data_IF_082919881019
#
_entry.id   IF_082919881019
#
_cell.length_a   1.000
_cell.length_b   1.000
_cell.length_c   1.000
_cell.angle_alpha   90.00
_cell.angle_beta   90.00
_cell.angle_gamma   90.00
#
_symmetry.space_group_name_H-M   'P 1'
#
loop_
_entity.id
_entity.type
_entity.pdbx_description
1 polymer ?
#
# COMPACT_ATOMS: atom_id res chain seq x y z
N UNK A 1 -22.81 15.63 7.84
CA UNK A 1 -22.91 17.02 8.35
C UNK A 1 -22.40 16.93 9.60
N UNK A 2 -22.44 15.76 10.55
CA UNK A 2 -21.50 15.40 11.71
C UNK A 2 -20.81 15.63 11.79
N UNK A 3 -19.47 14.93 10.52
CA UNK A 3 -18.11 14.73 10.11
C UNK A 3 -17.67 16.41 9.96
N UNK A 4 -18.56 17.41 9.07
CA UNK A 4 -18.51 18.99 8.91
C UNK A 4 -18.31 19.12 10.13
N UNK A 5 -18.69 19.24 10.80
CA UNK A 5 -19.05 19.71 12.85
C UNK A 5 -18.07 19.05 13.37
N UNK A 6 -17.45 17.91 13.24
CA UNK A 6 -16.34 17.19 14.14
C UNK A 6 -15.00 18.15 13.76
N UNK A 7 -14.60 18.19 12.46
CA UNK A 7 -13.75 19.39 11.77
C UNK A 7 -13.51 20.37 11.80
N UNK A 8 -14.75 20.93 12.08
CA UNK A 8 -14.38 22.35 13.09
C UNK A 8 -14.58 22.57 14.46
N UNK A 9 -15.18 22.08 14.87
CA UNK A 9 -14.84 21.66 16.59
C UNK A 9 -13.58 21.07 16.91
N UNK A 10 -12.60 20.70 16.14
CA UNK A 10 -11.10 20.08 16.11
C UNK A 10 -10.23 20.88 15.24
N UNK A 11 -10.57 22.06 14.43
CA UNK A 11 -9.87 22.98 13.83
C UNK A 11 -8.96 23.67 15.10
N UNK A 12 -7.19 23.15 14.40
CA UNK A 12 -6.22 23.54 15.07
C UNK A 12 -5.51 22.91 16.08
N UNK A 13 -6.56 21.52 16.16
CA UNK A 13 -5.95 20.94 17.23
C UNK A 13 -4.93 19.97 16.58
N UNK A 14 -4.10 19.78 15.63
CA UNK A 14 -3.33 18.85 14.70
C UNK A 14 -4.36 17.68 14.18
N UNK A 15 -3.27 16.79 14.20
CA UNK A 15 -4.42 15.41 13.39
C UNK A 15 -4.98 15.13 14.60
N UNK A 16 -6.41 14.51 14.20
CA UNK A 16 -7.48 13.64 15.17
C UNK A 16 -8.22 12.74 14.53
N UNK A 17 -8.21 11.48 15.35
CA UNK A 17 -8.79 10.30 15.33
C UNK A 17 -9.87 10.38 14.42
N UNK A 18 -10.26 9.83 13.22
CA UNK A 18 -11.52 9.50 12.59
C UNK A 18 -11.78 8.16 12.51
N UNK A 19 -12.84 7.81 12.57
CA UNK A 19 -13.37 6.53 13.08
C UNK A 19 -13.32 5.50 13.53
N UNK A 20 -14.22 4.37 13.82
CA UNK A 20 -13.04 3.47 14.93
C UNK A 20 -12.10 3.02 15.34
N UNK A 21 -11.14 2.64 15.79
CA UNK A 21 -9.68 1.87 15.78
C UNK A 21 -10.35 0.83 15.16
N UNK A 22 -11.49 -0.09 15.72
CA UNK A 22 -11.63 -1.42 14.70
C UNK A 22 -12.16 -1.59 13.37
N UNK A 23 -12.36 -0.54 12.76
CA UNK A 23 -12.78 -0.31 11.13
C UNK A 23 -11.56 -0.76 10.58
N UNK A 24 -10.30 -0.14 10.72
CA UNK A 24 -9.26 -0.64 9.76
C UNK A 24 -8.95 -2.14 10.12
N UNK A 25 -9.36 -3.17 10.84
CA UNK A 25 -8.98 -4.14 11.58
C UNK A 25 -9.40 -5.26 10.77
N UNK A 26 -10.65 -5.40 10.26
CA UNK A 26 -11.79 -5.97 9.65
C UNK A 26 -11.98 -5.62 8.31
N UNK A 27 -11.47 -4.81 7.38
CA UNK A 27 -12.61 -4.95 5.61
C UNK A 27 -11.91 -6.75 5.17
N UNK A 28 -11.35 -7.80 5.67
CA UNK A 28 -11.42 -8.72 4.55
C UNK A 28 -12.94 -9.34 5.40
N UNK A 29 -13.96 -9.46 4.72
CA UNK A 29 -14.99 -9.79 5.50
C UNK A 29 -14.74 -11.61 5.51
N UNK A 30 -15.47 -12.25 6.30
CA UNK A 30 -15.14 -13.99 6.21
C UNK A 30 -15.27 -14.53 4.92
N UNK A 31 -14.16 -14.27 3.87
CA UNK A 31 -14.01 -14.66 2.49
C UNK A 31 -13.68 -15.97 2.82
N UNK A 32 -14.90 -17.16 2.67
CA UNK A 32 -14.63 -18.52 2.50
C UNK A 32 -14.15 -18.62 1.60
N UNK A 33 -12.51 -19.42 1.40
CA UNK A 33 -11.69 -18.96 0.35
C UNK A 33 -12.29 -20.89 -0.52
N UNK A 34 -12.31 -20.49 -1.92
CA UNK A 34 -12.54 -21.15 -3.03
C UNK A 34 -11.44 -21.95 -2.79
N UNK A 35 -11.93 -23.22 -3.45
CA UNK A 35 -10.24 -24.53 -3.52
C UNK A 35 -9.49 -24.02 -5.00
N UNK A 36 -9.68 -22.90 -5.34
CA UNK A 36 -8.95 -22.34 -6.91
C UNK A 36 -9.33 -20.61 -6.45
N UNK A 37 -8.00 -20.16 -7.02
CA UNK A 37 -6.90 -20.74 -7.79
C UNK A 37 -5.89 -21.19 -6.19
N UNK A 38 -5.48 -22.24 -6.51
CA UNK A 38 -4.24 -22.90 -5.37
C UNK A 38 -3.67 -21.84 -4.94
N UNK A 39 -3.01 -20.98 -5.76
CA UNK A 39 -1.93 -19.90 -5.39
C UNK A 39 -1.86 -18.77 -6.73
N UNK A 40 -2.14 -17.63 -6.11
CA UNK A 40 -1.92 -16.40 -6.08
C UNK A 40 -0.28 -15.96 -6.12
N UNK A 41 0.22 -15.49 -7.04
CA UNK A 41 1.25 -14.69 -7.62
C UNK A 41 1.46 -13.02 -7.80
N UNK A 42 1.71 -12.50 -7.22
CA UNK A 42 1.84 -10.74 -6.78
C UNK A 42 3.33 -10.66 -7.42
N UNK A 43 3.20 -9.73 -8.91
CA UNK A 43 4.55 -8.56 -9.12
C UNK A 43 4.47 -7.18 -8.77
N UNK A 44 5.50 -6.96 -7.60
CA UNK A 44 5.43 -5.37 -7.06
C UNK A 44 7.39 -4.99 -7.48
N UNK A 45 6.81 -3.84 -7.86
CA UNK A 45 8.02 -2.74 -7.84
C UNK A 45 8.23 -1.55 -7.38
N UNK A 46 9.50 -1.10 -7.09
CA UNK A 46 9.54 0.54 -6.62
C UNK A 46 8.70 1.57 -7.30
N UNK A 47 7.92 1.45 -7.93
CA UNK A 47 6.87 2.25 -9.21
C UNK A 47 5.60 1.95 -8.40
N UNK A 48 5.06 1.03 -7.85
CA UNK A 48 3.97 0.88 -7.24
C UNK A 48 3.87 1.42 -5.44
N UNK A 49 2.78 2.44 -5.84
CA UNK A 49 2.84 3.41 -4.66
C UNK A 49 0.92 3.46 -4.57
N UNK A 50 1.49 4.36 -3.12
CA UNK A 50 -0.10 4.33 -3.15
C UNK A 50 -0.91 3.24 -2.64
N UNK A 51 -2.19 3.92 -3.34
CA UNK A 51 -3.33 2.22 -2.92
C UNK A 51 -2.71 0.94 -3.97
N UNK A 52 -1.31 1.18 -4.52
CA UNK A 52 -0.39 -0.37 -5.05
C UNK A 52 0.65 -0.62 -4.07
N UNK A 53 0.20 0.41 -2.28
CA UNK A 53 1.29 -0.14 -1.32
C UNK A 53 0.53 -0.97 -0.52
N UNK A 54 -1.06 -0.47 -0.44
CA UNK A 54 -2.47 -0.84 0.25
C UNK A 54 -2.56 -2.03 -0.55
N UNK A 55 -2.09 -2.64 -1.78
CA UNK A 55 -2.97 -3.61 -2.24
C UNK A 55 -2.27 -4.61 -2.33
N UNK A 56 -0.67 -4.51 -2.35
CA UNK A 56 0.25 -5.27 -2.22
C UNK A 56 0.18 -5.94 -0.22
N UNK A 57 0.00 -4.69 0.07
CA UNK A 57 -0.23 -5.57 2.22
C UNK A 57 -1.27 -6.05 2.23
N UNK A 58 -2.21 -5.62 1.91
CA UNK A 58 -3.57 -6.69 1.90
C UNK A 58 -3.67 -7.75 0.86
N UNK A 59 -3.20 -8.18 -0.41
CA UNK A 59 -2.65 -9.30 -0.55
C UNK A 59 -1.58 -10.26 0.08
N UNK A 60 -0.86 -9.59 0.55
CA UNK A 60 0.25 -10.21 1.14
C UNK A 60 -0.04 -11.19 2.79
N UNK A 61 -1.11 -10.44 2.75
CA UNK A 61 -1.53 -11.06 4.35
C UNK A 61 -2.65 -12.19 4.12
N UNK A 62 -2.89 -12.83 2.80
CA UNK A 62 -3.65 -13.99 2.36
C UNK A 62 -2.66 -15.44 1.76
N UNK A 63 -3.41 -16.48 2.74
CA UNK A 63 -2.40 -17.39 2.90
C UNK A 63 -2.02 -18.18 1.41
N UNK A 64 -2.51 -17.58 0.28
CA UNK A 64 -2.39 -18.39 -1.50
C UNK A 64 -2.00 -17.68 -1.75
N UNK A 65 -1.36 -16.07 -1.11
CA UNK A 65 -0.68 -14.95 -1.63
C UNK A 65 1.10 -15.21 -1.55
N UNK A 66 1.74 -15.26 -2.93
CA UNK A 66 2.86 -14.77 -2.66
C UNK A 66 3.53 -13.61 -3.17
N UNK A 67 4.32 -12.55 -2.74
CA UNK A 67 4.48 -11.39 -3.56
C UNK A 67 6.16 -11.80 -3.70
N UNK A 68 6.34 -11.43 -5.26
CA UNK A 68 7.71 -11.05 -5.98
C UNK A 68 8.09 -9.93 -6.49
N UNK A 69 9.36 -9.46 -6.70
CA UNK A 69 9.89 -8.53 -6.98
C UNK A 69 10.66 -7.59 -6.40
N UNK A 70 10.53 -6.47 -6.07
CA UNK A 70 10.87 -5.54 -5.58
C UNK A 70 9.74 -4.73 -4.37
N UNK A 71 10.02 -3.76 -3.33
CA UNK A 71 9.79 -3.47 -2.41
C UNK A 71 9.12 -2.19 -2.95
N UNK A 72 7.70 -1.94 -2.72
CA UNK A 72 6.99 -0.95 -3.31
C UNK A 72 7.40 -0.12 -2.68
N UNK A 73 7.46 1.45 -3.32
CA UNK A 73 7.55 2.69 -3.13
C UNK A 73 6.99 3.19 -1.70
N UNK A 74 6.10 2.85 -0.98
CA UNK A 74 6.38 3.22 0.70
C UNK A 74 5.71 4.73 0.72
N UNK A 75 4.74 5.17 0.45
CA UNK A 75 3.92 6.48 0.11
C UNK A 75 2.54 6.36 0.85
N UNK A 76 2.36 5.47 1.46
CA UNK A 76 0.43 5.33 2.10
C UNK A 76 0.57 5.98 3.34
N UNK A 77 1.46 6.22 4.01
CA UNK A 77 1.41 6.89 4.93
C UNK A 77 0.74 7.96 5.47
N UNK A 78 0.92 8.59 4.43
CA UNK A 78 0.10 10.32 4.39
C UNK A 78 -0.57 10.18 3.01
N UNK A 79 -1.97 10.34 3.29
CA UNK A 79 -3.08 11.09 1.83
C UNK A 79 -3.85 11.84 2.19
N UNK A 80 -5.19 11.65 1.21
CA UNK A 80 -5.93 13.05 0.94
C UNK A 80 -5.43 13.93 1.09
N UNK A 81 -4.64 14.19 -0.25
CA UNK A 81 -3.93 15.41 -0.34
C UNK A 81 -4.63 16.58 -0.69
N UNK A 82 -4.14 17.66 -0.40
CA UNK A 82 -4.83 18.57 -0.57
C UNK A 82 -4.16 19.93 -1.56
N UNK A 83 -4.77 20.61 -2.53
CA UNK A 83 -3.39 21.46 -3.22
C UNK A 83 -4.18 23.17 -2.66
N UNK A 84 -3.27 23.68 -1.95
CA UNK A 84 -3.27 24.97 -1.90
C UNK A 84 -2.48 26.19 -3.09
N UNK A 85 -2.97 26.68 -3.94
CA UNK A 85 -2.81 27.51 -4.74
C UNK A 85 -2.72 29.03 -4.73
N UNK A 86 -1.27 29.58 -5.06
CA UNK A 86 -0.55 30.30 -4.14
C UNK A 86 0.08 31.36 -5.18
N UNK A 87 -0.46 31.20 -6.77
CA UNK A 87 -0.41 32.23 -7.93
C UNK A 87 0.56 31.75 -9.17
N UNK A 88 1.72 31.95 -8.46
CA UNK A 88 3.33 31.59 -8.98
C UNK A 88 2.92 29.95 -9.17
N UNK A 89 2.79 29.27 -8.00
CA UNK A 89 3.04 27.71 -7.62
C UNK A 89 1.73 27.06 -6.74
N UNK A 90 1.92 25.99 -6.81
CA UNK A 90 1.01 25.22 -5.83
C UNK A 90 1.42 24.55 -5.06
N UNK A 91 1.06 24.01 -3.66
CA UNK A 91 1.25 23.03 -3.08
C UNK A 91 0.46 21.91 -2.55
N UNK A 92 0.75 20.79 -2.84
CA UNK A 92 0.32 19.49 -2.39
C UNK A 92 0.63 19.47 -1.38
N UNK A 93 0.12 19.19 -0.54
CA UNK A 93 0.25 18.28 1.00
C UNK A 93 -0.94 17.57 1.35
N UNK A 94 -0.48 16.43 1.90
CA UNK A 94 -1.74 15.61 3.09
C UNK A 94 -2.24 15.98 3.91
N UNK A 95 -3.60 15.56 4.18
CA UNK A 95 -4.42 16.06 5.67
C UNK A 95 -4.64 14.94 6.22
N UNK A 96 -4.61 13.57 5.96
CA UNK A 96 -4.45 12.47 6.72
C UNK A 96 -3.16 11.63 7.14
N UNK A 97 -3.43 11.24 8.10
CA UNK A 97 -1.74 9.90 8.39
C UNK A 97 -2.40 9.19 8.75
N UNK A 98 -1.87 7.52 8.57
CA UNK A 98 -2.12 6.16 8.87
C UNK A 98 -1.68 6.47 10.83
N UNK A 99 -2.33 6.03 11.65
CA UNK A 99 -1.99 5.45 13.14
C UNK A 99 -1.16 4.46 12.80
N UNK A 100 -0.85 3.70 11.94
CA UNK A 100 0.05 2.48 11.87
C UNK A 100 1.64 3.07 12.23
N UNK A 101 1.87 4.58 11.96
CA UNK A 101 3.27 5.57 12.37
C UNK A 101 3.46 5.17 13.73
N UNK A 102 2.40 5.25 14.25
CA UNK A 102 2.44 5.64 16.25
C UNK A 102 3.39 4.81 16.69
N UNK A 103 2.73 3.18 15.93
CA UNK A 103 2.66 1.79 16.45
C UNK A 103 4.49 1.84 15.69
N UNK A 104 5.25 2.34 15.06
CA UNK A 104 6.46 1.94 14.57
C UNK A 104 6.30 1.35 12.86
N UNK A 105 5.20 0.91 12.74
CA UNK A 105 4.76 -0.02 11.79
C UNK A 105 4.03 0.74 10.52
N UNK A 106 4.73 1.78 10.27
CA UNK A 106 3.99 3.07 8.94
C UNK A 106 5.37 1.92 7.87
N UNK A 107 5.04 2.59 6.00
CA UNK A 107 5.84 2.13 5.64
C UNK A 107 6.66 3.33 4.65
N UNK A 108 6.40 4.55 4.92
CA UNK A 108 7.03 5.50 3.87
C UNK A 108 8.83 5.20 4.24
N UNK A 109 9.28 5.59 3.12
CA UNK A 109 10.59 5.08 2.52
C UNK A 109 11.24 3.32 2.87
N UNK A 110 10.29 2.56 2.88
CA UNK A 110 10.14 1.20 2.86
C UNK A 110 9.65 0.39 2.14
N UNK A 111 8.33 0.92 2.32
CA UNK A 111 7.39 0.07 1.27
C UNK A 111 6.79 -1.30 1.91
N UNK A 112 6.01 -2.28 0.93
CA UNK A 112 6.04 -3.50 1.25
C UNK A 112 7.00 -4.52 0.50
N UNK A 113 7.83 -5.07 1.44
CA UNK A 113 8.70 -5.91 1.27
C UNK A 113 8.05 -7.16 0.47
N UNK A 114 8.80 -7.74 -0.58
CA UNK A 114 8.18 -9.09 -1.27
C UNK A 114 8.65 -10.09 -0.35
N UNK A 115 8.39 -11.10 -0.76
CA UNK A 115 8.48 -12.40 0.17
C UNK A 115 9.47 -13.24 -0.66
N UNK A 116 9.57 -12.86 -2.08
CA UNK A 116 10.82 -12.93 -3.05
C UNK A 116 11.37 -12.23 -3.78
N UNK A 117 12.16 -12.00 -3.32
CA UNK A 117 13.22 -10.38 -3.97
C UNK A 117 13.55 -10.93 -5.24
N UNK A 118 13.12 -10.23 -6.39
CA UNK A 118 14.24 -10.29 -7.65
C UNK A 118 14.47 -8.84 -8.09
N UNK A 119 15.63 -9.06 -7.84
CA UNK A 119 16.71 -7.77 -7.89
C UNK A 119 16.45 -7.56 -9.61
N UNK A 120 16.64 -6.12 -9.56
CA UNK A 120 16.95 -5.38 -11.04
C UNK A 120 18.23 -5.19 -11.19
N UNK A 121 18.08 -5.65 -13.10
CA UNK A 121 19.36 -5.88 -13.28
C UNK A 121 18.90 -5.09 -14.78
N UNK A 122 20.26 -4.93 -15.37
CA UNK A 122 19.98 -3.82 -16.92
C UNK A 122 19.22 -4.53 -17.88
N UNK A 123 19.08 -6.21 -18.02
CA UNK A 123 18.34 -7.49 -18.39
C UNK A 123 16.27 -6.59 -18.60
N UNK A 124 16.13 -5.69 -17.46
CA UNK A 124 14.79 -5.66 -17.37
C UNK A 124 14.87 -4.16 -18.25
N UNK A 125 15.30 -3.55 -18.80
CA UNK A 125 15.24 -2.83 -20.00
C UNK A 125 15.00 -3.60 -21.03
N UNK A 126 15.51 -4.85 -21.78
CA UNK A 126 15.35 -5.52 -22.73
C UNK A 126 14.10 -6.45 -22.60
N UNK A 127 13.63 -6.86 -21.73
CA UNK A 127 12.86 -7.83 -21.29
C UNK A 127 12.00 -8.06 -19.87
N UNK A 128 10.70 -8.61 -19.93
CA UNK A 128 10.38 -9.14 -18.78
C UNK A 128 10.93 -9.76 -17.99
N UNK A 129 11.91 -9.49 -17.17
CA UNK A 129 13.02 -9.99 -15.99
C UNK A 129 11.36 -10.72 -15.16
N UNK A 130 11.09 -9.95 -14.27
CA UNK A 130 10.21 -9.80 -13.29
C UNK A 130 8.74 -11.39 -13.46
N UNK A 131 8.28 -11.32 -14.94
CA UNK A 131 7.25 -11.76 -15.28
C UNK A 131 8.14 -13.62 -15.55
N UNK A 132 9.33 -13.44 -16.28
CA UNK A 132 9.73 -14.19 -16.22
C UNK A 132 10.19 -15.47 -14.91
N UNK A 133 10.91 -15.01 -14.25
CA UNK A 133 11.36 -15.42 -12.82
C UNK A 133 9.82 -15.81 -12.09
N UNK A 134 8.57 -15.39 -12.33
CA UNK A 134 7.23 -15.22 -11.39
C UNK A 134 6.90 -17.24 -12.13
N UNK A 135 6.84 -17.06 -13.32
CA UNK A 135 6.66 -18.27 -14.51
C UNK A 135 7.68 -19.19 -14.03
N UNK A 136 8.61 -19.29 -13.82
CA UNK A 136 9.54 -19.74 -13.66
C UNK A 136 9.09 -20.78 -12.09
N UNK A 137 9.35 -19.61 -11.27
CA UNK A 137 8.39 -19.67 -9.96
C UNK A 137 7.48 -20.83 -9.87
N UNK A 138 6.41 -20.34 -10.60
CA UNK A 138 5.00 -20.99 -10.75
C UNK A 138 5.01 -22.47 -11.14
N UNK A 139 6.58 -22.88 -12.14
CA UNK A 139 6.44 -24.15 -12.31
C UNK A 139 7.12 -24.82 -11.37
N UNK A 140 7.61 -24.69 -10.10
CA UNK A 140 8.44 -25.83 -9.25
C UNK A 140 7.91 -25.03 -8.17
N UNK A 141 6.76 -24.67 -7.52
CA UNK A 141 6.12 -24.21 -6.68
C UNK A 141 4.61 -25.41 -6.52
#
# INVERSE_FOLDING_TARGET
>A
KEFLKELEENRGKGYVLYGDEDSNQNFLPDVLGLARPEKVFVLADVTCGSSGDNFVDTMKKMPKVTVLGRPTMGILDYSNCCVKDFGDYELLFPTSRDTRIDQGKGMNDRGVEPDILIPWTPEHLERDVDLEECLNYCKNA
#
